data_IF_986823901951
#
_entry.id   IF_986823901951
#
_cell.length_a   1.000
_cell.length_b   1.000
_cell.length_c   1.000
_cell.angle_alpha   90.00
_cell.angle_beta   90.00
_cell.angle_gamma   90.00
#
_symmetry.space_group_name_H-M   'P 1'
#
loop_
_entity.id
_entity.type
_entity.pdbx_description
1 polymer ?
#
# COMPACT_ATOMS: atom_id res chain seq x y z
N UNK A 1 -16.16 -3.88 7.58
CA UNK A 1 -16.88 -3.15 6.70
C UNK A 1 -16.60 -1.99 7.29
N UNK A 2 -15.53 -1.04 6.64
CA UNK A 2 -15.18 0.52 7.17
C UNK A 2 -15.90 1.51 6.72
N UNK A 3 -16.36 2.12 7.83
CA UNK A 3 -16.95 3.35 7.34
C UNK A 3 -16.41 4.90 7.07
N UNK A 4 -16.62 5.59 6.12
CA UNK A 4 -15.76 6.83 6.34
C UNK A 4 -16.28 8.18 6.76
N UNK A 5 -15.70 8.29 7.76
CA UNK A 5 -16.02 9.48 8.57
C UNK A 5 -15.34 10.55 7.67
N UNK A 6 -16.15 11.50 7.64
CA UNK A 6 -15.86 12.44 6.76
C UNK A 6 -15.52 13.72 8.52
N UNK A 7 -14.58 13.91 8.88
CA UNK A 7 -13.55 14.57 9.62
C UNK A 7 -12.58 14.93 10.03
N UNK A 8 -12.23 15.92 10.78
CA UNK A 8 -10.57 16.42 11.19
C UNK A 8 -9.29 15.56 11.30
N UNK A 9 -8.33 15.21 10.96
CA UNK A 9 -7.55 14.31 11.51
C UNK A 9 -6.31 15.32 11.93
N UNK A 10 -6.01 15.28 12.87
CA UNK A 10 -4.80 15.90 13.63
C UNK A 10 -3.33 15.29 14.42
N UNK A 11 -2.46 15.19 13.71
CA UNK A 11 -1.72 15.58 12.39
C UNK A 11 -2.86 15.01 11.04
N UNK A 12 -2.54 15.87 9.91
CA UNK A 12 -3.59 14.90 8.58
C UNK A 12 -2.37 13.70 8.19
N UNK A 13 -2.89 12.64 7.71
CA UNK A 13 -1.80 11.82 6.53
C UNK A 13 -0.91 12.35 5.96
N UNK A 14 -0.92 13.96 5.26
CA UNK A 14 0.02 14.20 4.65
C UNK A 14 1.19 14.86 5.74
N UNK A 15 1.08 15.42 6.83
CA UNK A 15 1.78 16.00 7.75
C UNK A 15 2.65 14.70 7.91
N UNK A 16 1.83 13.44 8.45
CA UNK A 16 2.56 12.22 8.88
C UNK A 16 3.30 11.93 7.89
N UNK A 17 3.01 11.42 6.76
CA UNK A 17 3.86 11.15 5.59
C UNK A 17 5.37 12.03 5.08
N UNK A 18 5.09 13.63 5.35
CA UNK A 18 5.71 14.58 5.48
C UNK A 18 7.24 14.31 5.91
N UNK A 19 7.05 13.65 7.43
CA UNK A 19 7.67 13.12 8.58
C UNK A 19 8.54 11.75 8.35
N UNK A 20 7.90 10.40 7.38
CA UNK A 20 8.00 9.56 7.90
C UNK A 20 8.61 9.31 6.16
N UNK A 21 8.34 9.83 4.87
CA UNK A 21 8.79 9.28 3.67
C UNK A 21 10.45 9.75 3.45
N UNK A 22 11.02 10.41 4.48
CA UNK A 22 12.65 10.57 4.20
C UNK A 22 13.37 9.67 5.07
N UNK A 23 12.40 8.82 6.17
CA UNK A 23 13.27 7.75 6.56
C UNK A 23 13.43 6.61 5.79
N UNK A 24 12.52 6.37 4.73
CA UNK A 24 12.78 5.59 3.70
C UNK A 24 13.19 5.05 2.79
N UNK A 25 14.13 3.96 2.59
CA UNK A 25 15.57 3.82 1.89
C UNK A 25 14.88 3.65 0.13
N UNK A 26 13.73 3.81 -0.24
CA UNK A 26 13.24 3.70 -1.78
C UNK A 26 12.48 5.49 -1.91
N UNK A 27 12.79 6.22 -0.71
CA UNK A 27 12.11 7.71 -0.56
C UNK A 27 13.26 8.28 -2.01
N UNK A 28 12.64 8.83 -2.99
CA UNK A 28 13.35 9.82 -3.76
C UNK A 28 13.47 11.32 -3.53
N UNK A 29 12.95 11.94 -2.93
CA UNK A 29 12.52 12.90 -2.87
C UNK A 29 14.22 13.98 -1.99
N UNK A 30 14.14 15.20 -2.29
CA UNK A 30 15.29 15.75 -2.09
C UNK A 30 15.29 15.91 -0.72
N UNK A 31 16.20 17.01 -0.06
CA UNK A 31 17.22 17.28 1.25
C UNK A 31 15.95 18.41 1.68
N UNK A 32 14.72 19.02 0.73
CA UNK A 32 14.23 19.96 1.02
C UNK A 32 12.83 19.82 1.53
N UNK A 33 12.27 18.31 1.99
CA UNK A 33 11.46 17.68 2.43
C UNK A 33 10.21 17.38 1.91
N UNK A 34 8.86 16.50 1.54
CA UNK A 34 7.73 16.44 0.45
C UNK A 34 7.42 17.27 0.35
N UNK A 35 6.87 17.77 -0.51
CA UNK A 35 5.83 18.25 -1.08
C UNK A 35 4.59 17.26 -1.27
N UNK A 36 3.57 17.14 -0.55
CA UNK A 36 2.50 15.99 -0.72
C UNK A 36 1.30 16.54 -1.47
N UNK A 37 0.82 15.97 -2.56
CA UNK A 37 -0.86 16.10 -2.99
C UNK A 37 -0.86 14.55 -2.64
N UNK A 38 -2.38 14.46 -2.45
CA UNK A 38 -2.98 13.25 -2.31
C UNK A 38 -3.72 13.24 -3.95
N UNK A 39 -3.07 11.83 -4.46
CA UNK A 39 -3.00 11.36 -6.31
C UNK A 39 -4.15 10.01 -6.09
N UNK A 40 -4.67 9.49 -5.17
CA UNK A 40 -5.48 8.20 -5.10
C UNK A 40 -5.38 7.34 -4.32
N UNK A 41 -5.76 6.10 -4.61
CA UNK A 41 -5.65 4.89 -3.49
C UNK A 41 -7.19 4.15 -3.69
N UNK A 42 -6.52 3.26 -2.69
CA UNK A 42 -8.14 2.51 -2.65
C UNK A 42 -8.38 1.83 -1.04
N UNK A 43 -9.30 1.30 -0.61
CA UNK A 43 -9.23 0.67 0.69
C UNK A 43 -9.29 -0.77 0.69
N UNK A 44 -9.19 -1.51 1.63
CA UNK A 44 -9.74 -2.77 1.97
C UNK A 44 -10.80 -2.75 3.46
N UNK A 45 -11.45 -3.95 3.50
CA UNK A 45 -11.94 -3.65 4.93
C UNK A 45 -11.52 -5.00 5.57
N UNK A 46 -11.50 -4.93 6.88
CA UNK A 46 -11.03 -5.40 8.12
C UNK A 46 -11.71 -6.49 8.35
N UNK A 47 -12.47 -7.77 8.01
CA UNK A 47 -12.63 -8.93 8.47
C UNK A 47 -13.95 -8.78 9.90
N UNK A 48 -12.63 -8.39 10.69
CA UNK A 48 -12.99 -7.55 12.23
C UNK A 48 -13.65 -6.27 12.59
N UNK A 49 -13.72 -5.38 11.67
CA UNK A 49 -13.86 -4.11 11.66
C UNK A 49 -13.02 -3.54 12.55
N UNK A 50 -11.98 -3.74 13.29
CA UNK A 50 -11.16 -3.19 14.50
C UNK A 50 -9.73 -2.04 13.53
N UNK A 51 -9.12 -2.73 12.21
CA UNK A 51 -8.51 -2.06 11.34
C UNK A 51 -8.69 -1.20 10.23
N UNK A 52 -8.75 0.17 10.49
CA UNK A 52 -9.00 0.94 8.66
C UNK A 52 -7.92 0.53 7.89
N UNK A 53 -8.06 0.20 6.70
CA UNK A 53 -6.58 -0.24 5.87
C UNK A 53 -6.51 0.47 4.80
N UNK A 54 -5.63 1.46 4.36
CA UNK A 54 -5.92 2.31 3.18
C UNK A 54 -4.63 1.73 2.36
N UNK A 55 -4.74 2.33 1.01
CA UNK A 55 -3.48 2.03 0.01
C UNK A 55 -4.05 4.17 -0.48
N UNK A 56 -3.22 4.72 0.12
CA UNK A 56 -2.55 5.94 -0.28
C UNK A 56 -1.65 5.90 -1.27
N UNK A 57 -2.38 6.47 -2.52
CA UNK A 57 -1.23 7.42 -3.46
C UNK A 57 -0.90 8.78 -3.42
N UNK A 58 0.54 9.05 -3.31
CA UNK A 58 0.66 10.60 -2.46
C UNK A 58 1.71 10.93 -3.89
N UNK A 59 1.53 11.95 -4.40
CA UNK A 59 2.71 12.41 -5.51
C UNK A 59 3.33 13.77 -4.53
N UNK A 60 4.88 13.49 -4.36
CA UNK A 60 5.60 14.58 -4.26
C UNK A 60 6.14 15.83 -5.43
N UNK A 61 5.80 16.78 -5.07
CA UNK A 61 6.64 17.67 -6.00
C UNK A 61 7.63 18.41 -5.34
N UNK A 62 8.40 18.54 -4.68
CA UNK A 62 9.54 19.06 -3.95
C UNK A 62 10.69 18.71 -5.07
N UNK A 63 10.58 17.81 -5.96
CA UNK A 63 12.11 17.47 -6.58
C UNK A 63 11.84 18.19 -7.90
N UNK A 64 12.59 17.98 -8.88
CA UNK A 64 12.62 18.56 -10.50
C UNK A 64 11.58 17.85 -11.17
N UNK A 65 11.13 16.73 -11.05
CA UNK A 65 10.18 15.74 -11.63
C UNK A 65 9.25 15.10 -10.26
N UNK A 66 7.63 15.25 -10.73
CA UNK A 66 7.07 14.89 -9.55
C UNK A 66 7.64 13.18 -9.46
N UNK A 67 7.09 12.61 -8.08
CA UNK A 67 7.62 11.33 -7.71
C UNK A 67 6.28 10.86 -7.35
N UNK A 68 5.57 9.72 -7.42
CA UNK A 68 4.39 8.93 -7.07
C UNK A 68 4.38 7.78 -5.86
N UNK A 69 3.67 7.88 -4.71
CA UNK A 69 4.13 6.95 -3.91
C UNK A 69 3.10 6.15 -3.24
N UNK A 70 3.09 4.94 -3.02
CA UNK A 70 2.25 4.03 -2.99
C UNK A 70 2.18 3.86 -1.43
N UNK A 71 1.53 4.28 -0.19
CA UNK A 71 1.83 4.17 0.92
C UNK A 71 0.32 2.85 1.65
N UNK A 72 0.49 1.94 1.69
CA UNK A 72 0.03 0.94 2.74
C UNK A 72 -0.15 1.59 4.29
N UNK A 73 -0.99 2.22 4.51
CA UNK A 73 -1.50 2.50 5.95
C UNK A 73 -2.70 1.63 6.64
N UNK A 74 -2.35 1.31 7.99
CA UNK A 74 -3.28 0.81 8.77
C UNK A 74 -3.49 2.06 10.04
N UNK A 75 -4.83 2.03 10.65
CA UNK A 75 -5.36 3.08 11.20
C UNK A 75 -6.00 1.81 12.71
N UNK A 76 -5.12 1.99 13.98
CA UNK A 76 -5.75 1.52 15.09
C UNK A 76 -6.16 2.28 16.25
N UNK A 77 -6.66 1.46 17.13
CA UNK A 77 -7.42 2.02 18.24
C UNK A 77 -6.64 1.59 19.39
N UNK A 78 -5.72 0.98 19.49
CA UNK A 78 -4.54 0.86 20.23
C UNK A 78 -3.08 0.80 19.99
N UNK A 79 -2.03 0.77 20.52
CA UNK A 79 -0.58 0.55 19.69
C UNK A 79 -0.66 -0.97 19.33
N UNK A 80 -0.01 -1.57 18.58
CA UNK A 80 1.00 -2.45 17.78
C UNK A 80 2.00 -2.63 18.44
N UNK A 81 1.65 -3.57 19.30
CA UNK A 81 2.94 -4.40 20.19
C UNK A 81 3.65 -5.16 19.00
N UNK A 82 5.03 -4.60 19.44
CA UNK A 82 6.40 -5.58 18.29
C UNK A 82 6.03 -4.67 17.34
N UNK A 83 5.43 -3.37 16.89
CA UNK A 83 5.64 -2.94 15.46
C UNK A 83 6.01 -1.52 15.60
N UNK A 84 6.88 -0.78 16.57
CA UNK A 84 7.36 0.38 16.86
C UNK A 84 8.06 0.78 15.76
N UNK A 85 9.16 0.23 15.01
CA UNK A 85 9.53 0.93 13.85
C UNK A 85 8.49 1.11 13.03
N UNK A 86 7.79 0.19 13.06
CA UNK A 86 6.86 0.70 11.42
C UNK A 86 5.51 1.96 11.52
N UNK A 87 5.39 2.38 12.94
CA UNK A 87 5.18 3.16 13.53
C UNK A 87 4.89 4.49 12.40
N UNK A 88 4.11 5.13 11.69
CA UNK A 88 4.35 6.34 10.92
C UNK A 88 4.05 7.88 12.05
N UNK A 89 2.88 7.56 12.63
CA UNK A 89 2.72 8.55 13.62
C UNK A 89 1.70 7.88 14.45
N UNK A 90 1.00 8.87 14.95
CA UNK A 90 -0.19 9.08 16.10
C UNK A 90 -0.98 10.26 15.61
N UNK A 91 -2.44 10.19 15.37
CA UNK A 91 -3.18 11.45 14.94
C UNK A 91 -4.69 11.05 16.13
N UNK A 92 -5.29 12.17 15.81
CA UNK A 92 -6.32 12.47 16.75
C UNK A 92 -7.48 12.56 15.35
N UNK A 93 -8.39 11.36 15.66
CA UNK A 93 -9.53 11.36 14.75
C UNK A 93 -11.04 12.11 15.07
N UNK A 94 -11.69 13.24 14.53
CA UNK A 94 -12.64 13.73 15.35
C UNK A 94 -14.24 12.84 15.72
N UNK A 95 -14.13 11.72 15.20
CA UNK A 95 -15.24 10.89 15.55
C UNK A 95 -14.62 9.56 16.21
N UNK A 96 -13.39 9.17 15.37
CA UNK A 96 -13.01 7.57 16.31
C UNK A 96 -12.16 7.71 17.26
N UNK A 97 -11.94 9.16 17.61
CA UNK A 97 -10.58 9.26 18.91
C UNK A 97 -8.88 9.06 18.31
N UNK A 98 -7.99 9.03 19.44
CA UNK A 98 -7.00 8.75 18.82
C UNK A 98 -6.99 7.59 18.24
N UNK A 99 -5.43 7.57 16.95
CA UNK A 99 -5.57 6.40 15.85
C UNK A 99 -3.84 6.75 16.25
N UNK A 100 -3.34 5.33 15.81
CA UNK A 100 -1.84 4.99 15.99
C UNK A 100 -1.98 4.21 13.84
N UNK A 101 -0.98 5.24 13.23
CA UNK A 101 -1.05 4.99 11.81
C UNK A 101 0.52 4.38 11.55
N UNK A 102 0.40 3.00 11.28
CA UNK A 102 1.71 2.12 11.13
C UNK A 102 1.85 1.90 9.30
N UNK A 103 3.23 1.75 8.75
CA UNK A 103 3.58 1.38 7.81
C UNK A 103 2.80 -0.11 7.60
N UNK A 104 1.57 -0.53 6.72
CA UNK A 104 1.08 -1.20 6.63
C UNK A 104 1.40 -2.59 6.25
N UNK A 105 2.58 -2.34 5.76
CA UNK A 105 3.11 -3.61 5.34
C UNK A 105 3.80 -4.61 6.76
N UNK A 106 4.03 -3.56 7.76
CA UNK A 106 4.20 -4.26 9.05
C UNK A 106 3.22 -5.16 9.54
N UNK A 107 1.88 -4.57 9.59
CA UNK A 107 0.62 -4.74 9.92
C UNK A 107 0.40 -6.11 9.48
N UNK A 108 -0.41 -7.04 10.13
CA UNK A 108 -0.36 -8.81 10.13
C UNK A 108 -1.97 -8.74 9.27
N UNK A 109 -3.14 -7.29 9.75
CA UNK A 109 -3.64 -7.22 9.10
C UNK A 109 -4.08 -6.62 7.66
N UNK A 110 -3.69 -5.93 7.42
CA UNK A 110 -3.25 -5.30 5.87
C UNK A 110 -2.52 -6.53 5.27
N UNK A 111 -1.55 -7.53 5.58
CA UNK A 111 -0.51 -7.94 4.86
C UNK A 111 -1.76 -9.22 4.32
N UNK A 112 -2.55 -9.74 5.68
CA UNK A 112 -3.49 -10.77 4.69
C UNK A 112 -4.77 -10.21 4.26
N UNK A 113 -5.27 -9.28 4.38
CA UNK A 113 -6.19 -8.76 3.27
C UNK A 113 -5.37 -8.15 1.83
N UNK A 114 -4.05 -8.03 1.70
CA UNK A 114 -3.28 -7.76 0.64
C UNK A 114 -3.82 -9.03 -0.23
N UNK A 115 -2.99 -9.85 -0.05
CA UNK A 115 -3.09 -11.47 -0.07
C UNK A 115 -4.63 -11.90 -1.02
N UNK A 116 -5.76 -11.66 0.21
CA UNK A 116 -6.87 -11.65 -0.34
C UNK A 116 -7.27 -11.30 -0.98
N UNK A 117 -6.60 -9.94 -1.55
CA UNK A 117 -7.08 -9.41 -2.71
C UNK A 117 -6.52 -9.47 -4.01
N UNK A 118 -5.14 -9.96 -4.11
CA UNK A 118 -4.73 -10.63 -5.10
C UNK A 118 -5.13 -11.99 -5.91
N UNK A 119 -5.88 -12.61 -4.42
CA UNK A 119 -6.46 -14.35 -4.80
C UNK A 119 -7.95 -13.74 -5.51
N UNK A 120 -8.08 -12.67 -5.27
CA UNK A 120 -9.97 -12.33 -5.65
C UNK A 120 -10.78 -12.89 -4.51
N UNK A 121 -10.35 -12.89 -3.22
CA UNK A 121 -11.31 -13.48 -1.95
C UNK A 121 -12.04 -11.97 -1.34
N UNK A 122 -11.28 -10.60 -1.73
CA UNK A 122 -11.73 -9.25 -1.20
C UNK A 122 -11.59 -8.96 -2.47
N UNK A 123 -12.25 -6.90 -2.32
CA UNK A 123 -12.56 -6.57 -3.43
C UNK A 123 -11.88 -5.13 -3.12
N UNK A 124 -10.93 -4.26 -3.54
CA UNK A 124 -11.27 -3.17 -3.09
C UNK A 124 -11.89 -2.03 -2.94
N UNK A 125 -11.68 -1.01 -2.14
CA UNK A 125 -13.54 -0.48 -1.68
C UNK A 125 -12.63 0.91 -2.35
N UNK A 126 -13.55 2.27 -2.65
CA UNK A 126 -13.31 3.55 -2.86
C UNK A 126 -12.86 3.91 -1.63
N UNK A 127 -12.03 4.70 -1.92
CA UNK A 127 -11.61 5.70 -1.35
C UNK A 127 -12.08 6.70 -0.22
N UNK A 128 -13.22 7.00 -0.82
CA UNK A 128 -13.31 8.10 -0.57
C UNK A 128 -15.27 8.24 -0.10
N UNK A 129 -15.71 6.86 -0.96
CA UNK A 129 -17.26 6.55 -0.83
C UNK A 129 -17.09 5.12 0.18
N UNK A 130 -17.87 4.91 1.30
CA UNK A 130 -18.40 3.85 1.88
C UNK A 130 -19.12 2.61 1.05
N UNK A 131 -18.89 1.49 1.40
CA UNK A 131 -19.64 0.32 0.28
C UNK A 131 -19.44 0.26 -1.11
N UNK A 132 -18.54 1.04 -1.53
CA UNK A 132 -18.75 1.41 -3.31
C UNK A 132 -17.16 0.49 -3.68
N UNK A 133 -17.00 -0.32 -4.27
CA UNK A 133 -16.13 -1.18 -4.80
C UNK A 133 -14.94 -0.36 -6.02
N UNK A 134 -13.97 -0.02 -5.48
CA UNK A 134 -13.18 0.72 -6.39
C UNK A 134 -12.68 -0.27 -7.90
N UNK A 135 -13.39 0.41 -8.69
CA UNK A 135 -13.49 -0.42 -10.33
C UNK A 135 -11.67 -0.21 -10.94
N UNK A 136 -11.09 0.61 -10.36
CA UNK A 136 -9.97 1.02 -11.36
C UNK A 136 -8.78 0.37 -10.52
N UNK A 137 -8.83 -0.54 -9.95
CA UNK A 137 -8.46 -1.47 -9.06
C UNK A 137 -8.51 -2.84 -9.37
N UNK A 138 -7.58 -3.43 -10.55
CA UNK A 138 -7.67 -4.97 -11.12
C UNK A 138 -6.38 -5.37 -10.60
N UNK A 139 -7.29 -7.49 -10.52
CA UNK A 139 -5.87 -8.08 -9.77
C UNK A 139 -5.91 -9.07 -10.57
N UNK A 140 -4.62 -10.17 -10.75
CA UNK A 140 -4.53 -11.33 -11.48
C UNK A 140 -3.98 -11.94 -10.96
N UNK A 141 -4.06 -13.52 -10.20
CA UNK A 141 -3.28 -14.63 -10.35
C UNK A 141 -3.49 -15.75 -11.15
N UNK A 142 -2.17 -16.16 -11.08
CA UNK A 142 -2.39 -18.14 -12.04
C UNK A 142 -2.06 -18.70 -11.08
N UNK A 143 -2.81 -19.38 -10.62
CA UNK A 143 -2.88 -20.86 -9.56
C UNK A 143 -4.18 -20.98 -8.25
N UNK A 144 -4.47 -21.85 -8.41
CA UNK A 144 -5.07 -22.20 -6.85
C UNK A 144 -4.53 -22.21 -6.31
N UNK A 145 -4.34 -21.50 -4.96
CA UNK A 145 -4.08 -22.21 -3.95
C UNK A 145 -2.81 -21.31 -3.31
N UNK A 146 -2.72 -20.07 -3.46
CA UNK A 146 -1.78 -18.97 -2.35
C UNK A 146 -2.40 -18.40 -1.26
N UNK A 147 -3.00 -19.15 -0.31
CA UNK A 147 -3.69 -18.75 0.97
C UNK A 147 -2.55 -18.53 1.90
N UNK A 148 -1.87 -17.65 1.90
CA UNK A 148 -1.19 -17.33 3.26
C UNK A 148 -1.97 -17.17 4.35
N UNK A 149 -1.90 -19.27 5.17
CA UNK A 149 -2.57 -19.40 6.38
C UNK A 149 -0.70 -19.07 6.92
N UNK A 150 -0.40 -17.81 7.70
CA UNK A 150 0.97 -18.02 8.29
C UNK A 150 1.25 -17.23 8.49
N UNK A 151 2.23 -16.30 9.12
CA UNK A 151 2.88 -14.85 9.59
C UNK A 151 3.83 -14.91 8.51
N UNK A 152 3.76 -14.02 8.04
CA UNK A 152 4.25 -13.71 6.51
C UNK A 152 5.66 -13.12 7.31
N UNK A 153 6.90 -13.30 7.68
CA UNK A 153 7.96 -13.11 8.07
C UNK A 153 8.30 -11.59 7.41
N UNK A 154 8.93 -10.84 8.35
CA UNK A 154 9.63 -9.43 8.67
C UNK A 154 9.53 -9.06 7.01
N UNK A 155 8.79 -7.76 6.58
CA UNK A 155 8.58 -7.01 5.44
C UNK A 155 10.14 -5.92 5.70
N UNK A 156 10.76 -5.99 4.25
CA UNK A 156 11.84 -5.56 4.04
C UNK A 156 11.61 -4.69 2.89
N UNK A 157 12.41 -3.56 3.42
CA UNK A 157 12.57 -2.12 2.80
C UNK A 157 13.78 -2.06 2.03
N UNK A 158 13.70 -1.95 0.69
CA UNK A 158 15.11 -1.85 -0.47
C UNK A 158 14.74 -0.27 -1.16
N UNK A 159 15.62 -0.07 -1.97
CA UNK A 159 15.45 1.15 -2.72
C UNK A 159 14.14 1.19 -3.79
N UNK A 160 14.11 -0.35 -4.50
CA UNK A 160 12.91 -0.68 -4.98
C UNK A 160 11.34 -0.53 -4.53
N UNK A 161 11.49 -0.64 -3.59
CA UNK A 161 9.92 -0.83 -2.90
C UNK A 161 10.24 -1.83 -1.36
N UNK A 162 8.80 -2.46 -1.17
CA UNK A 162 8.70 -3.74 0.11
C UNK A 162 8.87 -4.56 -0.30
N UNK A 163 9.86 -5.76 0.46
CA UNK A 163 9.35 -7.27 -0.02
C UNK A 163 8.27 -7.98 0.88
N UNK A 164 7.66 -8.96 0.87
CA UNK A 164 7.09 -9.31 1.76
C UNK A 164 6.95 -10.92 1.40
N UNK A 165 7.94 -11.63 2.81
CA UNK A 165 8.12 -12.91 1.78
C UNK A 165 5.96 -13.87 2.14
N UNK A 166 5.83 -14.00 1.29
CA UNK A 166 4.59 -14.97 1.21
C UNK A 166 4.79 -16.31 1.11
N UNK A 167 3.94 -17.42 1.19
CA UNK A 167 4.01 -18.55 1.74
C UNK A 167 4.01 -19.62 0.69
N UNK A 168 5.19 -21.29 0.32
CA UNK A 168 5.52 -21.67 -1.33
C UNK A 168 6.86 -20.90 -1.38
N UNK A 169 7.28 -20.63 -0.87
CA UNK A 169 8.72 -19.34 -1.26
C UNK A 169 8.15 -18.58 -2.40
N UNK A 170 7.18 -17.75 -2.10
CA UNK A 170 6.75 -16.71 -3.57
C UNK A 170 7.10 -15.16 -2.65
N UNK A 171 7.25 -14.27 -3.23
CA UNK A 171 7.30 -12.99 -2.47
C UNK A 171 6.83 -12.02 -3.04
N UNK A 172 5.95 -11.43 -2.52
CA UNK A 172 5.04 -10.29 -2.57
C UNK A 172 6.02 -9.26 -2.69
N UNK A 173 5.89 -8.17 -3.76
CA UNK A 173 6.73 -7.20 -4.37
C UNK A 173 5.79 -5.92 -4.14
N UNK A 174 6.16 -5.10 -3.13
CA UNK A 174 5.02 -4.08 -2.80
C UNK A 174 5.65 -2.65 -3.66
N UNK A 175 5.10 -2.33 -4.86
CA UNK A 175 5.94 -0.55 -5.30
C UNK A 175 5.62 0.36 -4.70
N UNK A 176 6.58 0.85 -4.03
CA UNK A 176 7.01 1.93 -3.28
C UNK A 176 6.71 3.39 -4.05
N UNK A 177 7.27 3.07 -5.22
CA UNK A 177 7.50 4.35 -6.00
C UNK A 177 6.96 3.90 -7.26
N UNK A 178 5.80 4.73 -7.72
CA UNK A 178 5.12 4.11 -8.91
C UNK A 178 5.44 4.57 -9.84
N UNK A 179 5.25 4.42 -11.47
CA UNK A 179 5.67 4.05 -12.46
C UNK A 179 4.52 4.01 -13.33
N UNK A 180 4.27 5.08 -14.15
CA UNK A 180 3.37 4.98 -15.34
C UNK A 180 3.10 3.35 -15.98
N UNK A 181 3.02 3.01 -16.81
CA UNK A 181 2.96 1.60 -17.63
C UNK A 181 2.82 2.41 -19.06
N UNK A 182 3.11 1.42 -20.01
CA UNK A 182 2.86 2.13 -21.15
C UNK A 182 1.54 1.80 -21.59
N UNK A 183 0.84 2.85 -22.53
CA UNK A 183 -0.63 2.18 -23.26
C UNK A 183 -1.78 2.30 -21.62
N UNK A 184 -1.51 2.34 -20.36
CA UNK A 184 -1.77 2.39 -19.43
C UNK A 184 -2.45 1.06 -19.17
N UNK A 185 -1.93 -0.07 -19.71
CA UNK A 185 -2.05 -1.72 -19.78
C UNK A 185 -1.18 -2.32 -18.76
N UNK A 186 -1.29 -2.48 -17.44
CA UNK A 186 -0.41 -3.10 -16.51
C UNK A 186 -0.44 -4.73 -16.52
N UNK A 187 0.79 -4.80 -17.69
CA UNK A 187 1.07 -6.49 -18.25
C UNK A 187 2.18 -6.86 -16.64
N UNK A 188 1.75 -8.19 -16.08
CA UNK A 188 2.58 -8.68 -15.09
C UNK A 188 3.90 -8.46 -15.72
N UNK A 189 5.18 -8.91 -14.80
CA UNK A 189 6.96 -9.23 -15.68
C UNK A 189 6.90 -10.66 -15.63
N UNK A 190 7.02 -10.78 -16.83
CA UNK A 190 7.78 -12.87 -17.13
C UNK A 190 7.71 -13.64 -16.36
N UNK A 191 7.66 -13.38 -14.58
CA UNK A 191 8.17 -14.64 -13.71
C UNK A 191 7.27 -13.83 -12.93
N UNK A 192 5.75 -12.90 -12.78
CA UNK A 192 4.78 -12.86 -12.12
C UNK A 192 3.89 -13.65 -12.11
N UNK A 193 3.59 -14.40 -10.83
CA UNK A 193 2.29 -15.15 -10.62
C UNK A 193 0.74 -14.73 -10.31
N UNK A 194 1.37 -12.97 -9.85
CA UNK A 194 -0.18 -12.61 -9.54
C UNK A 194 0.62 -11.19 -9.65
N UNK A 195 -0.76 -10.03 -9.80
CA UNK A 195 -0.53 -8.40 -9.65
C UNK A 195 -1.80 -7.84 -8.91
N UNK A 196 -1.38 -7.00 -8.38
CA UNK A 196 -2.92 -5.77 -8.49
C UNK A 196 -1.63 -4.23 -8.98
N UNK A 197 -3.04 -4.36 -9.86
CA UNK A 197 -2.95 -2.61 -10.47
C UNK A 197 -3.64 -1.40 -10.16
N UNK A 198 -3.08 -0.34 -10.25
CA UNK A 198 -4.87 0.92 -9.95
C UNK A 198 -3.77 2.31 -10.85
N UNK A 199 -4.83 2.77 -10.69
CA UNK A 199 -4.54 4.29 -11.27
C UNK A 199 -4.32 5.52 -10.03
N UNK A 200 -3.70 6.54 -10.61
CA UNK A 200 -3.59 7.82 -9.89
C UNK A 200 -3.81 9.36 -11.24
N UNK A 201 -4.12 10.36 -10.01
CA UNK A 201 -4.08 11.37 -10.86
C UNK A 201 -2.15 12.26 -11.05
N UNK A 202 -2.01 12.44 -11.59
CA UNK A 202 -0.49 13.11 -12.00
C UNK A 202 -0.61 14.89 -11.82
N UNK A 203 0.15 16.06 -11.68
CA UNK A 203 0.16 17.06 -11.35
C UNK A 203 -0.58 17.77 -12.48
N UNK A 204 -0.58 17.47 -13.79
CA UNK A 204 -1.01 17.96 -15.04
C UNK A 204 -2.85 17.29 -15.29
N UNK A 205 -3.34 16.91 -14.32
CA UNK A 205 -4.78 16.34 -14.20
C UNK A 205 -4.92 15.24 -15.13
N UNK A 206 -4.02 14.69 -15.68
CA UNK A 206 -4.42 13.44 -16.49
C UNK A 206 -4.30 11.88 -15.85
N UNK A 207 -4.33 11.10 -16.09
CA UNK A 207 -4.68 9.66 -15.50
C UNK A 207 -3.46 8.77 -15.50
N UNK A 208 -2.56 8.42 -14.87
CA UNK A 208 -1.82 6.84 -14.92
C UNK A 208 -2.22 6.10 -14.37
N UNK A 209 -1.47 4.88 -15.12
CA UNK A 209 -2.04 3.20 -14.76
C UNK A 209 -0.77 2.86 -14.33
N UNK A 210 -0.10 1.70 -13.23
CA UNK A 210 0.42 0.84 -13.30
C UNK A 210 0.28 -0.39 -11.94
N UNK A 211 1.47 -0.91 -11.87
CA UNK A 211 1.68 -1.82 -10.96
C UNK A 211 1.60 -1.87 -9.13
N UNK A 212 1.22 -1.96 -8.64
CA UNK A 212 1.44 -2.10 -6.88
C UNK A 212 1.55 -2.64 -6.49
N UNK A 213 1.37 -4.34 -6.69
CA UNK A 213 1.89 -5.02 -6.00
C UNK A 213 2.26 -6.47 -7.23
N UNK A 214 3.21 -6.97 -6.74
CA UNK A 214 3.75 -7.91 -7.68
C UNK A 214 4.02 -9.19 -6.61
N UNK A 215 3.35 -10.27 -7.16
CA UNK A 215 3.76 -11.85 -6.39
C UNK A 215 4.16 -12.02 -7.84
N UNK A 216 5.84 -12.94 -7.07
CA UNK A 216 6.84 -13.36 -7.90
C UNK A 216 6.59 -14.90 -7.01
N UNK A 217 7.23 -16.16 -8.21
CA UNK A 217 7.28 -17.53 -7.75
C UNK A 217 9.07 -16.87 -6.93
N UNK A 218 9.42 -17.86 -6.30
CA UNK A 218 10.57 -17.56 -5.66
C UNK A 218 11.71 -18.45 -6.53
N UNK A 219 12.50 -18.26 -7.16
CA UNK A 219 13.83 -19.43 -8.21
C UNK A 219 14.63 -19.72 -6.70
N UNK A 220 14.34 -21.34 -6.67
CA UNK A 220 15.39 -21.41 -5.78
C UNK A 220 16.50 -21.40 -6.75
N UNK A 221 17.75 -20.38 -6.27
CA UNK A 221 19.18 -20.44 -7.12
C UNK A 221 19.73 -21.58 -6.32
N UNK A 222 19.48 -22.69 -6.93
CA UNK A 222 20.33 -23.78 -6.38
C UNK A 222 20.82 -24.17 -8.36
N UNK A 223 22.10 -23.52 -8.04
CA UNK A 223 22.70 -23.45 -9.21
C UNK A 223 24.20 -24.23 -8.70
N UNK A 224 24.34 -25.13 -8.92
CA UNK A 224 25.84 -25.95 -8.51
C UNK A 224 27.10 -25.52 -8.84
#
# INVERSE_FOLDING_TARGET
MAVIHRTVLEPTKLELLTSWLPTRPWYAGGTGGPELAKAGGFRLDDPEGEVGIEFLVVTDTSGSRPVTYLVPLTYRGAPLEGAEHALVGIMEHGVLGRRWAYDGCHDPVLVAQLAALIEGRVQAQDQNTSDVPDREVTRSCTGDGATPTGSMAGAADDPQGTELPAPQGTTLRLHRVLRPVPDNEPLPPARAVGHVAGSWALPDGTRARGLFVVLHNGTSSAEH
#
